data_IF_036351061144
#
_entry.id   IF_036351061144
#
_cell.length_a   1.000
_cell.length_b   1.000
_cell.length_c   1.000
_cell.angle_alpha   90.00
_cell.angle_beta   90.00
_cell.angle_gamma   90.00
#
_symmetry.space_group_name_H-M   'P 1'
#
loop_
_entity.id
_entity.type
_entity.pdbx_description
1 polymer ?
#
# COMPACT_ATOMS: atom_id res chain seq x y z
N UNK A 1 -2.01 -7.45 22.47
CA UNK A 1 -2.71 -6.16 22.03
C UNK A 1 -2.07 -5.89 21.10
N UNK A 2 -2.71 -5.07 19.97
CA UNK A 2 -2.02 -4.84 19.04
C UNK A 2 -1.80 -3.19 19.10
N UNK A 3 -0.68 -3.10 18.08
CA UNK A 3 0.40 -1.62 18.38
C UNK A 3 -0.20 -0.94 17.70
N UNK A 4 -1.78 -0.30 17.58
CA UNK A 4 -1.88 0.47 16.69
C UNK A 4 -2.23 2.28 17.14
N UNK A 5 -1.82 2.09 18.51
CA UNK A 5 -1.81 3.24 18.96
C UNK A 5 -0.82 3.14 20.11
N UNK A 6 0.51 2.93 19.95
CA UNK A 6 2.01 3.29 20.42
C UNK A 6 1.97 4.82 21.51
N UNK A 7 1.13 5.68 20.51
CA UNK A 7 1.47 7.23 21.97
C UNK A 7 0.67 6.74 22.85
N UNK A 8 -0.93 6.38 22.54
CA UNK A 8 -2.07 5.95 23.57
C UNK A 8 -1.27 5.22 24.71
N UNK A 9 -0.63 3.97 24.10
CA UNK A 9 0.11 3.13 25.56
C UNK A 9 1.03 4.15 25.92
N UNK A 10 1.94 5.08 25.27
CA UNK A 10 3.02 6.37 25.95
C UNK A 10 2.66 7.02 27.20
N UNK A 11 1.19 7.44 26.58
CA UNK A 11 0.60 8.67 27.81
C UNK A 11 -0.30 7.92 28.73
N UNK A 12 -0.14 6.37 28.72
CA UNK A 12 -0.54 5.96 30.08
C UNK A 12 0.23 5.17 30.76
N UNK A 13 1.26 4.91 30.25
CA UNK A 13 2.75 4.18 31.06
C UNK A 13 3.75 4.75 31.18
N UNK A 14 4.19 5.81 30.61
CA UNK A 14 5.41 6.82 31.11
C UNK A 14 5.42 8.32 31.74
N UNK A 15 5.64 8.04 33.23
CA UNK A 15 4.82 9.44 33.67
C UNK A 15 6.44 10.54 33.21
N UNK A 16 5.53 12.13 32.99
CA UNK A 16 6.47 13.12 32.74
C UNK A 16 6.19 13.57 31.70
N UNK A 17 5.21 13.18 31.07
CA UNK A 17 4.81 13.73 29.77
C UNK A 17 3.37 14.35 29.87
N UNK A 18 3.58 15.47 28.89
CA UNK A 18 2.88 16.39 28.88
C UNK A 18 1.92 16.45 27.54
N UNK A 19 2.40 16.42 26.73
CA UNK A 19 2.45 16.49 25.30
C UNK A 19 2.99 15.21 24.77
N UNK A 20 2.82 14.63 23.07
CA UNK A 20 3.01 13.59 22.27
C UNK A 20 2.37 14.41 20.66
N UNK A 21 3.12 14.71 19.98
CA UNK A 21 2.84 14.61 18.27
C UNK A 21 3.42 13.63 17.81
N UNK A 22 2.47 12.61 17.58
CA UNK A 22 2.56 11.53 16.95
C UNK A 22 2.07 11.21 14.70
N UNK A 23 2.54 10.32 14.77
CA UNK A 23 1.42 9.95 13.38
C UNK A 23 1.67 8.76 13.03
N UNK A 24 2.21 8.05 11.67
CA UNK A 24 1.80 6.95 10.92
C UNK A 24 0.88 6.28 10.50
N UNK A 25 -0.52 6.73 11.30
CA UNK A 25 -1.81 6.25 11.04
C UNK A 25 -2.36 7.03 9.79
N UNK A 26 -1.59 7.96 9.41
CA UNK A 26 -2.47 9.19 8.49
C UNK A 26 -3.60 9.88 9.23
N UNK A 27 -3.88 9.36 10.16
CA UNK A 27 -5.54 10.10 10.64
C UNK A 27 -5.01 11.42 11.21
N UNK A 28 -6.10 12.48 11.51
CA UNK A 28 -5.48 13.94 12.00
C UNK A 28 -6.48 13.72 13.80
N UNK A 29 -5.96 13.74 14.40
CA UNK A 29 -6.41 13.58 15.84
C UNK A 29 -5.99 14.41 16.71
N UNK A 30 -6.62 15.00 18.00
CA UNK A 30 -6.72 15.68 19.03
C UNK A 30 -6.93 14.96 20.43
N UNK A 31 -6.11 14.22 21.24
CA UNK A 31 -6.89 13.35 22.13
C UNK A 31 -6.22 13.95 24.13
N UNK A 32 -6.75 13.96 24.51
CA UNK A 32 -6.61 14.61 26.21
C UNK A 32 -6.80 13.29 27.00
N UNK A 33 -5.75 12.31 27.25
CA UNK A 33 -5.65 11.51 28.13
C UNK A 33 -5.05 11.90 28.98
N UNK A 34 -6.22 11.22 30.11
CA UNK A 34 -5.83 11.54 32.22
C UNK A 34 -5.09 10.35 32.17
N UNK A 35 -3.96 11.01 33.38
CA UNK A 35 -3.00 9.88 33.58
C UNK A 35 -3.23 9.62 35.14
N UNK A 36 -3.43 8.52 35.88
CA UNK A 36 -3.56 8.36 37.30
C UNK A 36 -1.96 8.99 37.76
N UNK A 37 -2.39 10.10 38.79
CA UNK A 37 -0.98 10.61 39.46
C UNK A 37 -0.59 11.61 38.59
N UNK A 38 -0.92 12.22 37.72
CA UNK A 38 -0.21 13.11 36.54
C UNK A 38 -1.27 13.78 36.50
N UNK A 39 -0.96 15.01 35.59
CA UNK A 39 -1.95 15.65 34.95
C UNK A 39 -2.40 15.02 33.52
N UNK A 40 -3.25 15.72 33.06
CA UNK A 40 -3.52 15.14 31.04
C UNK A 40 -1.85 15.11 30.46
N UNK A 41 -2.19 14.33 29.17
CA UNK A 41 -0.92 13.63 28.46
C UNK A 41 -2.23 14.24 26.92
N UNK A 42 -1.52 15.45 26.28
CA UNK A 42 -2.12 15.76 25.05
C UNK A 42 -1.85 14.73 24.41
N UNK A 43 -2.02 14.28 23.24
CA UNK A 43 -1.89 13.54 21.71
C UNK A 43 -2.37 14.70 20.78
N UNK A 44 -0.94 14.86 19.69
CA UNK A 44 -1.85 15.91 18.62
C UNK A 44 -0.76 15.15 17.20
N UNK A 45 -1.62 14.85 16.20
CA UNK A 45 -1.38 14.25 15.03
C UNK A 45 -2.06 14.87 13.78
N UNK A 46 -1.26 15.53 12.93
CA UNK A 46 -1.45 16.12 11.83
C UNK A 46 -2.09 15.55 10.61
N UNK A 47 -2.23 14.11 10.94
CA UNK A 47 -3.05 13.53 10.10
C UNK A 47 -1.40 13.32 8.82
N UNK A 48 -1.91 13.14 7.83
CA UNK A 48 -1.06 13.00 6.27
C UNK A 48 -0.69 14.12 5.16
N UNK A 49 -0.25 14.18 3.92
CA UNK A 49 0.00 15.24 3.10
C UNK A 49 0.16 16.32 3.03
N UNK A 50 0.41 16.96 4.42
CA UNK A 50 0.26 18.50 4.33
C UNK A 50 -1.10 19.52 4.91
N UNK A 51 -2.21 18.28 5.13
CA UNK A 51 -3.58 19.12 5.11
C UNK A 51 -3.68 19.97 6.61
N UNK A 52 -3.06 19.29 7.71
CA UNK A 52 -3.06 19.87 8.63
C UNK A 52 -1.77 20.41 8.87
N UNK A 53 -1.91 21.67 9.93
CA UNK A 53 -0.40 21.42 11.04
C UNK A 53 -1.07 21.75 11.93
N UNK A 54 -0.21 20.61 12.61
CA UNK A 54 -0.32 20.41 14.48
C UNK A 54 -0.02 21.80 15.13
N UNK A 55 -0.86 22.54 15.56
CA UNK A 55 -0.15 24.08 16.65
C UNK A 55 -0.62 23.46 18.16
N UNK A 56 0.43 23.45 19.09
CA UNK A 56 0.53 23.49 20.54
C UNK A 56 0.88 24.70 21.28
N UNK A 57 0.21 25.35 22.04
CA UNK A 57 0.35 26.68 22.35
C UNK A 57 0.74 25.78 24.27
N UNK A 58 1.70 26.26 24.83
CA UNK A 58 1.81 25.25 26.01
C UNK A 58 2.40 26.46 27.21
N UNK A 59 1.26 26.90 28.12
CA UNK A 59 1.70 27.92 29.12
C UNK A 59 2.36 27.04 30.26
N UNK A 60 3.48 27.12 30.76
CA UNK A 60 4.29 26.96 31.75
C UNK A 60 4.30 27.83 33.08
N UNK A 61 3.83 27.21 34.29
CA UNK A 61 3.99 28.38 34.88
C UNK A 61 4.75 27.63 36.57
N UNK A 62 5.80 28.55 37.11
CA UNK A 62 6.73 27.97 37.81
C UNK A 62 6.15 28.33 39.47
N UNK A 63 5.70 27.59 40.25
CA UNK A 63 5.11 27.46 41.25
C UNK A 63 6.11 26.86 42.23
N UNK A 64 5.26 26.59 43.60
CA UNK A 64 5.31 25.69 44.36
C UNK A 64 5.70 23.77 43.93
N UNK A 65 4.57 23.76 42.78
CA UNK A 65 4.39 22.70 41.81
C UNK A 65 4.41 23.41 40.47
N UNK A 66 5.21 22.64 39.24
CA UNK A 66 5.28 23.17 37.87
C UNK A 66 3.62 23.02 37.44
N UNK A 67 2.76 23.58 37.08
CA UNK A 67 1.40 23.40 36.23
C UNK A 67 2.15 23.59 34.81
N UNK A 68 1.14 22.76 33.77
CA UNK A 68 1.69 22.90 32.70
C UNK A 68 0.13 22.48 31.73
N UNK A 69 -0.18 24.38 31.08
CA UNK A 69 -1.49 24.23 30.50
C UNK A 69 -0.99 23.81 28.51
N UNK A 70 -1.80 22.93 28.08
CA UNK A 70 -1.59 22.78 27.35
C UNK A 70 -2.53 23.18 25.83
N UNK A 71 -2.74 24.17 24.82
CA UNK A 71 -3.93 24.13 24.08
C UNK A 71 -3.54 23.52 23.02
N UNK A 72 -4.18 22.63 21.84
CA UNK A 72 -3.69 21.96 20.79
C UNK A 72 -4.55 22.04 19.82
N UNK A 73 -4.09 22.64 18.64
CA UNK A 73 -5.27 22.61 17.55
C UNK A 73 -4.57 22.30 16.24
N UNK A 74 -5.24 21.97 15.30
CA UNK A 74 -5.16 21.34 14.15
C UNK A 74 -5.49 22.79 12.92
N UNK A 75 -5.02 23.07 12.24
CA UNK A 75 -4.85 24.35 11.81
C UNK A 75 -4.69 24.14 10.13
N UNK A 76 -6.16 23.73 8.92
CA UNK A 76 -6.23 23.40 7.97
C UNK A 76 -5.26 24.18 6.76
N UNK A 77 -4.02 23.72 6.18
CA UNK A 77 -3.63 24.73 5.76
C UNK A 77 -3.78 24.86 4.17
N UNK A 78 -5.23 24.83 3.94
CA UNK A 78 -6.38 25.85 3.40
C UNK A 78 -6.45 26.61 3.34
N UNK A 79 -6.68 27.02 4.40
CA UNK A 79 -7.14 28.54 4.95
C UNK A 79 -5.80 29.26 5.13
N UNK A 80 -4.36 28.85 5.14
CA UNK A 80 -3.81 29.69 5.16
C UNK A 80 -2.94 30.01 3.74
N UNK A 81 -2.73 31.56 3.57
CA UNK A 81 -2.10 31.78 2.38
C UNK A 81 -0.55 31.38 2.25
N UNK A 82 -0.03 30.99 0.27
CA UNK A 82 0.84 30.68 0.32
C UNK A 82 2.05 31.62 0.48
N UNK A 83 3.05 31.18 1.08
CA UNK A 83 4.26 32.09 1.39
C UNK A 83 5.07 32.70 -0.03
N UNK A 84 5.24 33.63 -0.27
CA UNK A 84 5.38 34.37 -1.80
C UNK A 84 6.86 34.62 -2.33
N UNK A 85 7.61 34.82 -0.72
CA UNK A 85 9.06 34.46 -0.73
C UNK A 85 9.78 33.14 -0.97
N UNK A 86 9.04 32.17 -0.32
CA UNK A 86 9.10 30.83 -0.12
C UNK A 86 8.92 30.19 -1.92
N UNK A 87 8.09 30.62 -2.26
CA UNK A 87 7.37 30.06 -3.41
C UNK A 87 8.22 30.78 -5.10
N UNK A 88 8.81 31.94 -4.95
CA UNK A 88 10.05 32.71 -5.29
C UNK A 88 11.55 31.85 -5.29
N UNK A 89 11.81 31.29 -4.12
CA UNK A 89 13.29 31.13 -3.84
C UNK A 89 13.24 29.30 -4.41
N UNK A 90 11.84 28.79 -4.61
CA UNK A 90 11.75 27.46 -4.76
C UNK A 90 11.22 27.10 -6.27
N UNK A 91 10.91 28.08 -6.71
CA UNK A 91 10.39 28.30 -8.56
C UNK A 91 11.12 27.29 -9.38
N UNK A 92 12.65 27.15 -9.14
CA UNK A 92 13.75 26.48 -9.88
C UNK A 92 13.47 25.38 -9.74
N UNK A 93 13.07 24.80 -8.54
CA UNK A 93 12.77 23.56 -7.94
C UNK A 93 11.49 23.33 -8.84
N UNK A 94 10.53 23.96 -8.50
CA UNK A 94 8.78 23.57 -9.46
C UNK A 94 9.07 22.99 -10.86
N UNK A 95 9.34 24.18 -11.41
CA UNK A 95 9.83 24.26 -12.68
C UNK A 95 10.41 22.80 -13.57
N UNK A 96 11.74 22.26 -12.71
CA UNK A 96 12.40 21.19 -13.12
C UNK A 96 11.51 19.80 -12.60
N UNK A 97 10.63 19.69 -11.12
CA UNK A 97 10.03 18.82 -11.16
C UNK A 97 8.74 18.46 -12.26
N UNK A 98 7.96 19.88 -12.54
CA UNK A 98 7.34 20.01 -13.68
C UNK A 98 7.53 19.28 -14.73
N UNK A 99 8.58 19.58 -15.58
CA UNK A 99 9.75 19.05 -16.80
C UNK A 99 9.76 17.42 -16.64
N UNK A 100 10.36 17.41 -15.27
CA UNK A 100 10.34 15.59 -14.98
C UNK A 100 9.31 15.12 -15.01
N UNK A 101 8.11 15.41 -14.01
CA UNK A 101 6.73 14.91 -14.38
C UNK A 101 6.28 14.35 -15.38
N UNK A 102 6.51 15.50 -16.48
CA UNK A 102 5.69 15.38 -17.63
C UNK A 102 6.41 15.07 -18.62
N UNK A 103 7.55 14.21 -18.46
CA UNK A 103 8.45 13.20 -19.44
C UNK A 103 7.63 12.30 -20.15
N UNK A 104 7.29 12.10 -21.37
CA UNK A 104 6.63 11.23 -21.52
C UNK A 104 6.41 9.94 -21.35
N UNK A 105 6.02 8.83 -21.75
CA UNK A 105 6.76 7.73 -21.09
C UNK A 105 6.19 6.74 -22.31
N UNK A 106 4.42 6.28 -22.15
CA UNK A 106 4.16 5.64 -23.50
C UNK A 106 2.64 6.02 -23.67
N UNK A 107 1.51 5.73 -24.71
CA UNK A 107 -0.01 5.89 -24.56
C UNK A 107 -0.86 4.28 -24.18
N UNK A 108 -1.82 5.27 -22.99
CA UNK A 108 -2.77 3.59 -23.01
C UNK A 108 -3.99 4.04 -23.69
N UNK A 109 -4.80 3.24 -23.71
CA UNK A 109 -5.76 3.28 -24.88
C UNK A 109 -7.07 3.11 -24.45
N UNK A 110 -7.01 2.89 -23.31
CA UNK A 110 -7.91 2.88 -22.06
C UNK A 110 -7.73 3.72 -20.51
N UNK A 111 -9.13 4.00 -19.88
CA UNK A 111 -9.03 4.52 -18.71
C UNK A 111 -8.84 3.26 -17.86
N UNK A 112 -7.84 3.03 -16.46
CA UNK A 112 -7.60 2.63 -15.52
C UNK A 112 -7.96 3.22 -14.13
N UNK A 113 -9.12 2.33 -13.38
CA UNK A 113 -9.44 3.39 -11.78
C UNK A 113 -9.10 2.25 -10.86
N UNK A 114 -8.45 2.54 -9.99
CA UNK A 114 -8.06 1.90 -8.57
C UNK A 114 -9.24 1.45 -7.89
N UNK A 115 -10.36 1.85 -7.65
CA UNK A 115 -11.52 2.08 -6.55
C UNK A 115 -11.90 0.59 -7.33
N UNK A 116 -11.96 -0.08 -8.33
CA UNK A 116 -12.52 -1.15 -8.93
C UNK A 116 -12.13 -2.58 -9.01
N UNK A 117 -11.07 -2.19 -8.31
CA UNK A 117 -10.85 -3.89 -7.33
C UNK A 117 -11.36 -4.32 -6.53
N UNK A 118 -11.92 -3.71 -5.75
CA UNK A 118 -13.26 -4.29 -4.80
C UNK A 118 -14.63 -4.83 -5.68
N UNK A 119 -14.92 -4.04 -6.73
CA UNK A 119 -15.79 -4.52 -7.58
C UNK A 119 -15.90 -5.88 -8.65
N UNK A 120 -14.35 -6.22 -8.76
CA UNK A 120 -14.46 -7.59 -9.55
C UNK A 120 -12.67 -7.37 -10.08
N UNK A 121 -12.53 -8.04 -10.87
CA UNK A 121 -11.52 -8.31 -11.84
C UNK A 121 -11.44 -6.67 -12.63
N UNK A 122 -10.39 -6.02 -12.60
CA UNK A 122 -9.92 -4.64 -13.19
C UNK A 122 -8.83 -4.21 -13.99
N UNK A 123 -8.68 -3.16 -14.82
CA UNK A 123 -7.79 -3.16 -15.56
C UNK A 123 -6.75 -2.57 -14.50
N UNK A 124 -6.42 -2.09 -13.68
CA UNK A 124 -5.66 -1.55 -12.49
C UNK A 124 -4.79 -2.36 -12.07
N UNK A 125 -5.36 -3.41 -11.80
CA UNK A 125 -4.24 -4.56 -11.27
C UNK A 125 -4.47 -5.59 -11.59
N UNK A 126 -5.22 -6.09 -12.65
CA UNK A 126 -4.61 -7.00 -14.01
C UNK A 126 -3.72 -6.49 -14.67
N UNK A 127 -3.27 -5.42 -15.10
CA UNK A 127 -2.33 -5.38 -15.58
C UNK A 127 -0.88 -5.05 -14.97
N UNK A 128 -1.29 -4.75 -13.41
CA UNK A 128 -0.11 -4.68 -12.79
C UNK A 128 0.41 -6.25 -12.79
N UNK A 129 -0.46 -7.29 -12.76
CA UNK A 129 -0.65 -9.09 -12.49
C UNK A 129 0.29 -9.23 -13.99
N UNK A 130 0.07 -8.50 -15.25
CA UNK A 130 0.68 -9.17 -16.50
C UNK A 130 1.76 -8.20 -16.54
N UNK A 131 2.15 -7.58 -15.74
CA UNK A 131 3.57 -6.61 -15.98
C UNK A 131 4.43 -7.48 -14.80
N UNK A 132 4.34 -7.78 -13.59
CA UNK A 132 4.61 -8.58 -13.11
C UNK A 132 5.24 -10.01 -13.26
N UNK A 133 4.23 -10.45 -14.01
CA UNK A 133 4.35 -11.93 -14.62
C UNK A 133 6.05 -11.70 -15.80
N UNK A 134 5.29 -10.35 -16.34
CA UNK A 134 6.32 -10.67 -17.85
C UNK A 134 7.67 -9.98 -17.59
N UNK A 135 8.07 -9.14 -16.92
CA UNK A 135 9.09 -8.72 -16.48
C UNK A 135 9.84 -9.75 -15.27
N UNK A 136 9.22 -10.17 -14.56
CA UNK A 136 10.21 -11.54 -13.65
C UNK A 136 10.31 -12.65 -14.72
N UNK A 137 10.29 -13.03 -15.99
CA UNK A 137 10.48 -13.58 -17.04
C UNK A 137 11.56 -13.08 -17.61
N UNK A 138 11.70 -11.42 -17.84
CA UNK A 138 12.58 -10.85 -18.51
C UNK A 138 14.24 -10.62 -17.12
N UNK A 139 13.72 -10.98 -15.96
CA UNK A 139 15.17 -10.64 -15.03
C UNK A 139 15.72 -12.25 -14.82
N UNK A 140 15.01 -12.76 -14.95
CA UNK A 140 15.16 -14.78 -13.89
C UNK A 140 14.65 -15.44 -14.38
N UNK A 141 15.60 -16.77 -14.28
CA UNK A 141 14.46 -18.10 -15.33
C UNK A 141 13.98 -18.19 -14.14
N UNK A 142 13.89 -17.90 -13.41
CA UNK A 142 12.12 -18.10 -12.49
C UNK A 142 10.74 -17.73 -13.39
N UNK A 143 10.55 -19.03 -14.04
CA UNK A 143 8.89 -18.36 -14.39
C UNK A 143 7.70 -18.50 -13.26
N UNK A 144 7.36 -17.56 -12.47
CA UNK A 144 5.96 -17.30 -11.89
C UNK A 144 5.01 -18.10 -12.55
N UNK A 145 4.34 -18.91 -11.58
CA UNK A 145 2.81 -19.42 -11.84
C UNK A 145 1.47 -18.60 -11.23
N UNK A 146 1.75 -17.94 -10.45
CA UNK A 146 1.11 -17.04 -9.72
C UNK A 146 1.65 -15.55 -9.53
N UNK A 147 0.46 -14.73 -9.87
CA UNK A 147 0.65 -13.27 -9.22
C UNK A 147 -0.12 -12.69 -7.90
N UNK A 148 0.38 -12.09 -7.35
CA UNK A 148 -0.54 -11.59 -6.16
C UNK A 148 0.34 -9.73 -6.61
N UNK A 149 -1.08 -9.12 -6.00
CA UNK A 149 -1.49 -7.49 -6.57
C UNK A 149 -2.31 -6.98 -6.04
N UNK A 150 -2.37 -5.31 -5.01
CA UNK A 150 -3.06 -4.28 -5.03
C UNK A 150 -3.08 -3.80 -5.90
N UNK A 151 -4.00 -2.82 -5.54
CA UNK A 151 -4.29 -1.61 -6.05
C UNK A 151 -3.28 -0.50 -5.91
N UNK A 152 -2.94 -0.35 -4.43
CA UNK A 152 -2.14 0.54 -3.77
C UNK A 152 -2.85 1.76 -3.48
N UNK A 153 -3.80 2.41 -4.12
CA UNK A 153 -4.54 3.31 -4.01
C UNK A 153 -5.67 3.08 -3.67
N UNK A 154 -6.25 3.96 -3.30
CA UNK A 154 -7.71 3.88 -3.18
C UNK A 154 -8.90 4.51 -4.18
N UNK A 155 -8.25 5.58 -4.83
CA UNK A 155 -9.04 6.29 -5.78
C UNK A 155 -8.59 6.82 -6.28
N UNK A 156 -7.87 6.18 -7.52
CA UNK A 156 -6.60 6.51 -8.35
C UNK A 156 -7.23 6.36 -9.40
N UNK A 157 -6.82 7.65 -10.24
CA UNK A 157 -7.59 7.30 -12.22
C UNK A 157 -6.09 7.46 -12.89
N UNK A 158 -6.07 6.55 -13.68
CA UNK A 158 -5.15 7.08 -15.09
C UNK A 158 -5.74 6.85 -16.05
N UNK A 159 -6.40 7.98 -16.65
CA UNK A 159 -6.75 8.43 -17.86
C UNK A 159 -6.44 8.05 -19.36
N UNK A 160 -6.89 7.45 -20.34
CA UNK A 160 -6.87 7.21 -21.77
C UNK A 160 -6.01 8.36 -21.90
N UNK A 161 -4.94 7.64 -22.76
CA UNK A 161 -3.71 8.66 -23.94
C UNK A 161 -2.43 8.95 -23.19
N UNK A 162 -1.66 9.69 -23.43
CA UNK A 162 -0.29 10.17 -22.72
C UNK A 162 -0.21 9.53 -22.14
N UNK A 163 0.43 8.74 -21.18
CA UNK A 163 1.22 8.62 -19.93
C UNK A 163 2.71 9.24 -19.69
N UNK A 164 2.55 10.12 -18.79
CA UNK A 164 3.84 10.71 -18.53
C UNK A 164 4.59 10.11 -17.09
N UNK A 165 5.35 10.66 -16.51
CA UNK A 165 6.31 9.85 -15.51
C UNK A 165 5.61 10.21 -14.11
N UNK A 166 4.84 11.32 -13.69
CA UNK A 166 3.68 11.42 -12.72
C UNK A 166 2.75 10.30 -12.63
N UNK A 167 1.93 9.83 -13.57
CA UNK A 167 1.32 8.90 -13.65
C UNK A 167 1.64 7.57 -13.23
N UNK A 168 2.91 7.01 -13.47
CA UNK A 168 3.64 5.56 -13.00
C UNK A 168 3.91 5.82 -11.05
N UNK A 169 3.96 7.26 -10.60
CA UNK A 169 3.74 7.56 -9.06
C UNK A 169 2.95 7.48 -8.90
N UNK A 170 1.92 7.96 -9.40
CA UNK A 170 0.16 7.77 -9.17
C UNK A 170 0.04 6.09 -8.90
N UNK A 171 0.23 5.55 -9.93
CA UNK A 171 0.36 4.09 -10.06
C UNK A 171 1.21 2.99 -8.98
N UNK A 172 2.03 3.61 -9.01
CA UNK A 172 3.26 2.89 -7.97
C UNK A 172 4.26 3.77 -7.03
N UNK A 173 2.73 4.03 -5.94
CA UNK A 173 3.63 5.37 -5.11
C UNK A 173 4.67 5.17 -4.16
N UNK A 174 5.05 3.27 -4.30
CA UNK A 174 6.54 3.05 -3.13
C UNK A 174 7.14 2.68 -4.20
N UNK A 175 8.51 2.17 -3.36
CA UNK A 175 9.74 1.71 -3.96
C UNK A 175 10.16 0.55 -3.73
N UNK A 176 8.90 -0.74 -4.36
CA UNK A 176 9.04 -1.39 -4.22
C UNK A 176 9.88 -2.14 -5.70
N UNK A 177 10.85 -3.98 -5.55
CA UNK A 177 10.86 -4.24 -6.32
C UNK A 177 10.25 -5.66 -6.63
N UNK A 178 9.97 -6.38 -7.53
CA UNK A 178 9.71 -7.77 -7.72
C UNK A 178 10.44 -8.79 -6.92
N UNK A 179 9.49 -9.57 -5.93
CA UNK A 179 10.24 -11.05 -5.54
C UNK A 179 9.49 -11.96 -6.15
N UNK A 180 10.29 -13.02 -6.34
CA UNK A 180 9.43 -14.73 -6.61
C UNK A 180 9.66 -15.12 -5.12
N UNK A 181 8.42 -15.90 -4.37
CA UNK A 181 8.53 -16.92 -3.65
C UNK A 181 8.19 -17.89 -3.95
N UNK A 182 8.35 -19.06 -2.84
CA UNK A 182 7.84 -20.09 -3.19
C UNK A 182 6.80 -19.95 -2.14
N UNK A 183 5.20 -20.88 -2.54
CA UNK A 183 4.35 -21.16 -1.52
C UNK A 183 3.54 -22.67 -2.32
N UNK A 184 2.82 -23.08 -1.23
CA UNK A 184 1.95 -24.36 -1.51
C UNK A 184 0.46 -23.78 -1.69
N UNK A 185 0.06 -24.76 -2.82
CA UNK A 185 -1.43 -24.64 -2.91
C UNK A 185 -2.05 -24.35 -1.77
N UNK A 186 -2.14 -24.44 -0.80
CA UNK A 186 -2.91 -24.20 0.52
C UNK A 186 -2.66 -22.98 0.89
N UNK A 187 -1.18 -22.49 1.13
CA UNK A 187 -0.79 -21.11 1.43
C UNK A 187 -1.66 -20.43 0.40
N UNK A 188 -1.26 -20.29 -0.47
CA UNK A 188 -2.15 -19.79 -1.97
C UNK A 188 -3.23 -19.22 -1.32
N UNK A 189 -4.19 -20.08 -1.20
CA UNK A 189 -5.36 -20.18 -0.65
C UNK A 189 -5.85 -19.36 0.18
N UNK A 190 -5.10 -19.89 1.51
CA UNK A 190 -5.36 -19.09 2.55
C UNK A 190 -4.95 -17.21 2.44
N UNK A 191 -3.75 -16.94 1.90
CA UNK A 191 -3.15 -15.80 1.25
C UNK A 191 -4.39 -15.12 0.71
N UNK A 192 -5.00 -15.80 -0.05
CA UNK A 192 -6.48 -15.01 -0.93
C UNK A 192 -7.63 -14.79 0.10
N UNK A 193 -7.49 -15.88 0.76
CA UNK A 193 -8.96 -15.91 1.53
C UNK A 193 -8.45 -14.60 3.30
N UNK A 194 -7.07 -14.56 3.78
CA UNK A 194 -6.96 -13.50 4.21
C UNK A 194 -7.06 -11.93 4.18
N UNK A 195 -7.18 -12.11 1.95
CA UNK A 195 -6.82 -10.94 1.47
C UNK A 195 -8.48 -10.43 1.48
N UNK A 196 -9.74 -11.58 1.30
CA UNK A 196 -10.57 -11.06 0.59
C UNK A 196 -11.49 -10.98 2.21
N UNK A 197 -10.80 -10.46 3.27
CA UNK A 197 -11.33 -10.15 4.53
C UNK A 197 -10.92 -8.98 5.05
N UNK A 198 -10.08 -8.05 3.78
CA UNK A 198 -9.34 -6.81 4.15
C UNK A 198 -10.68 -5.91 3.51
N UNK A 199 -11.02 -4.47 4.43
CA UNK A 199 -11.61 -3.75 3.74
C UNK A 199 -10.99 -2.44 3.53
N UNK A 200 -9.57 -2.56 3.53
CA UNK A 200 -8.57 -1.41 2.88
C UNK A 200 -8.24 -2.19 1.32
N UNK A 201 -8.43 -1.60 0.38
CA UNK A 201 -7.70 -1.76 -1.06
C UNK A 201 -6.24 -1.73 -1.10
N UNK A 202 -5.55 -1.30 -0.45
CA UNK A 202 -4.07 -1.45 -0.53
C UNK A 202 -3.89 -3.19 0.34
N UNK A 203 -4.62 -3.27 0.94
CA UNK A 203 -4.81 -4.80 1.22
C UNK A 203 -5.31 -5.87 0.98
N UNK A 204 -5.94 -5.25 -0.05
CA UNK A 204 -7.05 -6.31 -1.31
C UNK A 204 -6.17 -6.72 -2.24
N UNK A 205 -5.37 -7.79 -2.10
CA UNK A 205 -4.70 -8.34 -3.08
C UNK A 205 -5.64 -9.21 -3.91
N UNK A 206 -5.34 -9.68 -5.26
CA UNK A 206 -5.79 -10.66 -6.35
C UNK A 206 -4.90 -11.53 -6.46
N UNK A 207 -5.76 -12.23 -7.13
CA UNK A 207 -4.65 -13.63 -8.36
C UNK A 207 -4.78 -13.32 -9.49
N UNK A 208 -3.19 -13.91 -10.29
CA UNK A 208 -3.25 -14.28 -11.25
C UNK A 208 -2.67 -15.47 -11.57
N UNK A 209 -2.81 -16.23 -12.71
CA UNK A 209 -2.25 -17.56 -12.84
C UNK A 209 -3.08 -18.50 -12.40
N UNK A 210 -4.22 -18.45 -11.89
CA UNK A 210 -5.13 -19.14 -11.49
C UNK A 210 -6.86 -18.95 -11.76
N UNK A 211 -7.58 -19.67 -11.99
CA UNK A 211 -9.11 -19.09 -11.90
C UNK A 211 -9.58 -20.16 -10.66
N UNK A 212 -10.67 -19.03 -10.31
CA UNK A 212 -10.79 -19.05 -8.41
C UNK A 212 -12.30 -17.92 -8.86
N UNK A 213 -12.99 -18.72 -7.64
CA UNK A 213 -14.47 -17.77 -7.23
C UNK A 213 -14.35 -17.15 -6.03
N UNK A 214 -14.95 -16.64 -5.63
CA UNK A 214 -15.05 -15.41 -4.53
C UNK A 214 -16.95 -15.40 -4.09
N UNK A 215 -16.54 -16.41 -2.96
CA UNK A 215 -18.29 -16.39 -2.29
C UNK A 215 -18.26 -15.34 -1.62
N UNK A 216 -19.05 -14.02 -1.51
CA UNK A 216 -18.74 -12.66 -0.18
C UNK A 216 -19.75 -13.36 0.82
N UNK A 217 -20.44 -14.06 0.59
CA UNK A 217 -21.30 -14.39 1.80
C UNK A 217 -21.03 -15.56 2.73
N UNK A 218 -20.06 -16.81 2.51
CA UNK A 218 -19.42 -17.12 2.57
C UNK A 218 -18.80 -17.43 3.91
N UNK A 219 -18.85 -18.09 5.24
CA UNK A 219 -17.95 -17.09 6.58
C UNK A 219 -16.19 -16.94 6.13
N UNK A 220 -15.55 -16.07 6.80
CA UNK A 220 -14.14 -16.21 6.84
C UNK A 220 -13.54 -17.05 6.73
N UNK A 221 -12.42 -17.87 6.11
CA UNK A 221 -11.80 -18.70 5.34
C UNK A 221 -12.49 -19.78 4.92
N UNK A 222 -13.81 -19.75 4.03
CA UNK A 222 -14.56 -20.44 3.52
C UNK A 222 -15.02 -19.72 1.91
N UNK A 223 -14.25 -18.26 2.05
CA UNK A 223 -15.00 -17.75 0.39
C UNK A 223 -13.94 -17.95 -0.70
N UNK A 224 -13.29 -18.51 -0.77
CA UNK A 224 -11.73 -18.66 -1.94
C UNK A 224 -12.15 -20.22 -2.36
N UNK A 225 -12.55 -20.69 -3.51
CA UNK A 225 -12.70 -21.77 -4.42
C UNK A 225 -11.63 -21.53 -5.55
N UNK A 226 -10.75 -22.22 -5.49
CA UNK A 226 -9.68 -22.40 -6.21
C UNK A 226 -9.98 -23.37 -7.45
N UNK A 227 -9.82 -22.95 -8.85
CA UNK A 227 -10.61 -24.65 -9.84
C UNK A 227 -9.25 -24.99 -10.39
N UNK A 228 -8.39 -23.96 -10.92
CA UNK A 228 -7.51 -24.82 -11.30
C UNK A 228 -6.39 -23.85 -11.80
N UNK A 229 -5.31 -24.23 -12.31
CA UNK A 229 -3.96 -23.13 -13.13
C UNK A 229 -4.84 -23.00 -14.28
N UNK A 230 -4.25 -21.30 -14.63
CA UNK A 230 -4.98 -20.52 -15.69
C UNK A 230 -4.45 -20.96 -17.02
N UNK A 231 -3.31 -22.15 -16.88
CA UNK A 231 -2.56 -22.74 -18.17
C UNK A 231 -3.06 -24.25 -18.29
N UNK A 232 -4.09 -24.50 -18.02
CA UNK A 232 -4.96 -25.44 -17.92
C UNK A 232 -4.11 -26.85 -17.12
N UNK A 233 -3.65 -26.59 -16.45
CA UNK A 233 -3.50 -27.45 -15.31
C UNK A 233 -3.84 -27.95 -13.74
N UNK A 234 -4.73 -28.95 -13.23
CA UNK A 234 -4.89 -29.12 -11.81
C UNK A 234 -4.53 -28.27 -10.79
N UNK A 235 -4.92 -27.38 -10.13
CA UNK A 235 -4.16 -26.85 -8.74
C UNK A 235 -4.44 -27.60 -8.06
N UNK A 236 -3.09 -27.43 -7.12
CA UNK A 236 -2.90 -29.26 -5.97
C UNK A 236 -2.34 -28.30 -4.97
N UNK A 237 -3.29 -28.56 -4.03
CA UNK A 237 -2.84 -28.03 -2.51
C UNK A 237 -1.38 -27.63 -1.95
N UNK A 238 -0.50 -29.37 -2.30
CA UNK A 238 0.29 -29.53 -1.25
C UNK A 238 1.60 -29.18 -2.32
N UNK A 239 0.75 -28.81 -3.62
CA UNK A 239 2.11 -28.35 -4.41
C UNK A 239 2.76 -27.01 -3.80
N UNK A 240 4.04 -26.95 -4.18
CA UNK A 240 4.93 -25.77 -4.31
C UNK A 240 5.06 -24.96 -5.68
N UNK A 241 4.38 -23.84 -5.55
CA UNK A 241 4.02 -23.13 -6.63
C UNK A 241 5.26 -21.69 -6.59
N UNK A 242 5.94 -21.31 -7.74
CA UNK A 242 6.54 -19.99 -7.85
C UNK A 242 5.67 -18.79 -7.57
N UNK A 243 5.37 -17.61 -6.73
CA UNK A 243 4.31 -16.45 -6.97
C UNK A 243 5.36 -15.27 -6.86
N UNK A 244 5.15 -14.61 -7.70
CA UNK A 244 5.26 -13.13 -7.93
C UNK A 244 4.65 -12.17 -7.36
N UNK A 245 5.00 -11.30 -6.71
CA UNK A 245 4.61 -10.10 -5.73
C UNK A 245 5.58 -8.92 -5.20
N UNK A 246 5.24 -7.91 -4.76
CA UNK A 246 6.57 -6.78 -4.46
C UNK A 246 6.96 -7.21 -3.47
N UNK A 247 8.18 -6.40 -3.13
CA UNK A 247 8.81 -6.91 -2.34
C UNK A 247 8.33 -6.46 -0.82
N UNK A 248 7.58 -5.43 -0.59
CA UNK A 248 6.95 -4.89 0.80
C UNK A 248 5.79 -6.52 0.88
N UNK A 249 5.11 -6.87 0.23
CA UNK A 249 4.15 -8.55 0.34
C UNK A 249 5.26 -9.37 0.62
N UNK A 250 6.27 -9.71 -0.48
CA UNK A 250 7.05 -10.75 0.18
C UNK A 250 7.93 -10.91 1.59
N UNK A 251 7.71 -9.60 2.31
CA UNK A 251 8.86 -9.14 3.20
C UNK A 251 7.46 -9.11 4.47
N UNK A 252 5.96 -9.62 4.22
CA UNK A 252 5.18 -9.94 5.09
C UNK A 252 4.31 -8.37 5.51
N UNK A 253 4.61 -7.34 4.72
CA UNK A 253 3.98 -6.31 4.58
C UNK A 253 2.59 -6.43 4.19
N UNK A 254 1.76 -5.69 5.21
CA UNK A 254 0.01 -5.41 5.60
C UNK A 254 -0.07 -6.67 5.31
N UNK A 255 -0.13 -7.53 6.43
CA UNK A 255 -0.17 -8.97 7.40
C UNK A 255 -0.45 -10.33 6.59
N UNK A 256 -0.47 -10.39 5.03
CA UNK A 256 -0.73 -11.33 4.74
C UNK A 256 0.13 -12.90 4.99
N UNK A 257 1.34 -12.84 5.39
CA UNK A 257 2.40 -13.73 5.56
C UNK A 257 2.00 -14.36 7.04
N UNK A 258 2.25 -12.93 8.14
CA UNK A 258 2.07 -12.78 9.17
C UNK A 258 1.19 -13.72 9.42
N UNK A 259 0.20 -12.82 9.75
CA UNK A 259 -1.85 -12.36 10.25
C UNK A 259 -1.76 -13.74 9.72
N UNK A 260 -2.11 -13.91 8.14
CA UNK A 260 -2.69 -14.52 7.74
C UNK A 260 -2.44 -16.26 7.16
N UNK A 261 -0.68 -15.84 7.04
CA UNK A 261 -0.24 -17.86 7.27
C UNK A 261 0.51 -18.50 8.69
N UNK A 262 0.50 -17.03 9.19
CA UNK A 262 1.39 -17.62 10.74
C UNK A 262 2.95 -17.79 10.33
N UNK A 263 3.26 -17.24 8.88
CA UNK A 263 4.71 -17.74 9.24
C UNK A 263 5.53 -16.71 10.09
N UNK A 264 6.85 -17.14 10.23
CA UNK A 264 7.93 -16.14 10.89
C UNK A 264 8.35 -15.48 9.85
N UNK A 265 9.00 -14.38 10.16
CA UNK A 265 10.32 -13.49 9.99
C UNK A 265 10.82 -14.39 8.58
N UNK A 266 11.79 -15.50 9.55
CA UNK A 266 12.79 -16.12 9.40
C UNK A 266 12.11 -17.41 8.05
N UNK A 267 11.19 -17.67 8.28
CA UNK A 267 10.53 -18.62 7.21
C UNK A 267 10.30 -17.64 5.61
N UNK A 268 9.55 -16.31 6.04
CA UNK A 268 9.12 -15.69 4.60
C UNK A 268 10.29 -15.47 4.08
N UNK A 269 11.65 -14.98 5.24
CA UNK A 269 13.07 -14.58 4.06
C UNK A 269 13.56 -15.82 3.14
N UNK A 270 13.56 -16.97 4.09
CA UNK A 270 13.80 -18.48 3.63
C UNK A 270 12.94 -18.63 2.39
N UNK A 271 11.57 -18.26 2.11
CA UNK A 271 10.94 -18.62 1.00
C UNK A 271 11.21 -17.74 -0.33
N UNK A 272 11.78 -16.81 -0.14
CA UNK A 272 12.10 -15.61 -1.00
C UNK A 272 13.16 -16.78 -2.19
N UNK A 273 12.85 -16.96 -3.57
CA UNK A 273 13.68 -17.64 -4.52
C UNK A 273 14.45 -16.59 -5.28
N UNK A 274 14.07 -15.17 -5.40
CA UNK A 274 14.84 -14.32 -5.96
C UNK A 274 13.85 -12.76 -5.90
N UNK A 275 14.66 -11.75 -5.60
CA UNK A 275 14.28 -10.32 -5.56
C UNK A 275 15.08 -9.69 -6.99
N UNK A 276 14.21 -8.42 -7.23
CA UNK A 276 14.64 -7.90 -8.46
C UNK A 276 15.35 -6.88 -7.86
N UNK A 277 16.40 -6.44 -8.95
CA UNK A 277 17.13 -5.21 -8.40
C UNK A 277 17.03 -3.60 -9.00
N UNK A 278 15.77 -3.85 -9.80
CA UNK A 278 14.91 -2.70 -10.21
C UNK A 278 13.86 -2.60 -9.67
N UNK A 279 13.57 -0.97 -9.36
CA UNK A 279 12.45 -0.71 -8.75
C UNK A 279 10.98 -0.99 -10.09
N UNK A 280 10.48 -1.31 -9.13
CA UNK A 280 8.96 -1.89 -10.09
C UNK A 280 8.35 -0.69 -11.00
N UNK A 281 8.29 0.97 -10.40
CA UNK A 281 7.83 1.70 -11.01
C UNK A 281 8.68 2.07 -12.31
N UNK A 282 10.04 2.16 -12.23
CA UNK A 282 11.14 2.19 -13.07
C UNK A 282 10.71 0.94 -14.02
N UNK A 283 10.84 -0.69 -13.78
CA UNK A 283 10.29 -1.06 -14.70
C UNK A 283 9.34 -1.39 -15.23
N UNK A 284 7.61 -1.03 -14.65
CA UNK A 284 6.76 -1.05 -15.35
C UNK A 284 6.66 0.08 -16.22
N UNK A 285 7.23 1.55 -15.91
CA UNK A 285 7.77 2.59 -17.05
C UNK A 285 8.19 1.88 -18.39
N UNK A 286 9.34 1.30 -18.43
CA UNK A 286 9.93 0.40 -19.23
C UNK A 286 9.26 -0.33 -20.39
N UNK A 287 8.89 -1.40 -18.93
CA UNK A 287 7.72 -2.60 -20.26
C UNK A 287 6.51 -2.07 -20.97
N UNK A 288 6.16 -0.73 -19.97
CA UNK A 288 4.94 -0.26 -20.53
C UNK A 288 5.58 0.58 -21.96
N UNK A 289 6.64 1.28 -21.76
CA UNK A 289 7.00 2.28 -23.19
C UNK A 289 7.58 1.01 -24.45
N UNK A 290 7.85 -0.10 -24.32
CA UNK A 290 8.17 -1.30 -24.55
C UNK A 290 7.26 -1.22 -25.69
N UNK A 291 6.00 -1.25 -25.44
CA UNK A 291 4.48 -1.94 -25.81
C UNK A 291 3.65 -0.61 -26.04
N UNK A 292 4.24 0.15 -26.15
CA UNK A 292 3.90 2.00 -26.53
C UNK A 292 2.81 1.50 -28.06
N UNK A 293 1.55 1.92 -28.20
CA UNK A 293 0.39 1.73 -27.16
C UNK A 293 -0.18 0.95 -26.70
N UNK A 294 -0.79 0.92 -25.40
CA UNK A 294 -0.91 -0.59 -24.99
C UNK A 294 -2.23 -0.21 -24.24
N UNK A 295 -3.31 -1.51 -23.91
CA UNK A 295 -4.67 -1.72 -23.31
C UNK A 295 -4.40 -2.58 -22.35
N UNK A 296 -4.78 -1.78 -21.18
CA UNK A 296 -5.04 -2.65 -20.04
C UNK A 296 -6.37 -3.24 -19.90
N UNK A 297 -6.53 -4.62 -20.23
CA UNK A 297 -7.88 -5.37 -20.21
C UNK A 297 -7.77 -6.09 -18.84
N UNK A 298 -8.91 -6.03 -18.17
CA UNK A 298 -8.96 -7.25 -17.37
C UNK A 298 -8.90 -8.52 -17.21
N UNK A 299 -8.30 -9.26 -16.65
CA UNK A 299 -8.08 -10.69 -16.75
C UNK A 299 -9.33 -11.85 -16.69
N UNK A 300 -9.46 -12.53 -17.34
CA UNK A 300 -10.70 -13.83 -16.80
C UNK A 300 -10.56 -14.48 -15.50
N UNK A 301 -9.90 -14.47 -14.67
CA UNK A 301 -8.99 -15.35 -13.65
C UNK A 301 -9.78 -14.91 -12.27
N UNK A 302 -10.48 -14.53 -12.15
CA UNK A 302 -11.69 -14.47 -10.79
C UNK A 302 -13.17 -13.70 -11.08
N UNK A 303 -14.06 -14.39 -9.74
CA UNK A 303 -15.03 -12.98 -10.10
C UNK A 303 -15.39 -13.58 -8.61
N UNK A 304 -16.52 -12.51 -8.42
CA UNK A 304 -17.29 -13.27 -7.24
C UNK A 304 -18.83 -13.99 -7.50
N UNK A 305 -18.92 -14.52 -6.70
CA UNK A 305 -20.85 -15.20 -6.65
C UNK A 305 -21.35 -15.11 -5.09
#
# INVERSE_FOLDING_TARGET
MGSENAALWVARNVPGIDLICYGHDHIPNIEAVPTPGQDTVWLINPGARGRYVAQAQIDIHHGVKKQIRVKAVLVDTKELEPDQEYLEDFNDYFERAYVYETTPIAEILNTMESRRAFDGPSAWVDEVHRGQVAMAGLQTDLLPEVSFASALQYDAVIHKGQLYLKDFFTWFPYENTLCIIEMTGEEIKQYLEYSYDQTNIINFDSAAGIFYTVYKNRPKGERIVIHSMSRGFPFVPERKYKVVMNSYRAQGGGGHLFEGLGWSPATAQERILWEGKTDMRQAFMNWEASRSPFRADPLPYWRYR
#
